data_IF_605707438300
#
_entry.id   IF_605707438300
#
_cell.length_a   1.000
_cell.length_b   1.000
_cell.length_c   1.000
_cell.angle_alpha   90.00
_cell.angle_beta   90.00
_cell.angle_gamma   90.00
#
_symmetry.space_group_name_H-M   'P 1'
#
loop_
_entity.id
_entity.type
_entity.pdbx_description
1 polymer ?
#
# COMPACT_ATOMS: atom_id res chain seq x y z
N UNK A 1 26.65 19.53 11.82
CA UNK A 1 25.37 19.80 11.47
C UNK A 1 24.20 19.58 12.02
N UNK A 2 24.01 21.41 12.20
CA UNK A 2 22.67 21.66 13.26
C UNK A 2 21.45 20.65 12.24
N UNK A 3 20.24 20.86 13.58
CA UNK A 3 18.97 20.12 13.34
C UNK A 3 18.59 20.74 12.25
N UNK A 4 18.61 22.04 12.24
CA UNK A 4 17.66 22.43 10.69
C UNK A 4 18.07 22.15 9.57
N UNK A 5 19.25 22.15 9.31
CA UNK A 5 20.57 22.33 8.13
C UNK A 5 19.89 20.53 7.71
N UNK A 6 19.75 19.58 8.84
CA UNK A 6 19.12 18.39 8.19
C UNK A 6 18.16 18.13 7.55
N UNK A 7 17.05 18.98 8.65
CA UNK A 7 15.63 18.68 8.18
C UNK A 7 15.42 19.67 6.91
N UNK A 8 16.12 20.34 6.67
CA UNK A 8 16.26 21.17 5.17
C UNK A 8 16.64 20.34 4.23
N UNK A 9 17.80 19.78 4.38
CA UNK A 9 18.22 18.67 3.29
C UNK A 9 17.70 17.94 2.85
N UNK A 10 16.22 17.21 4.30
CA UNK A 10 15.32 15.85 3.66
C UNK A 10 14.64 16.78 3.19
N UNK A 11 14.05 17.73 3.31
CA UNK A 11 12.75 18.44 2.40
C UNK A 11 13.22 18.92 1.33
N UNK A 12 14.68 18.98 1.12
CA UNK A 12 14.79 19.46 -0.36
C UNK A 12 15.04 18.35 -1.44
N UNK A 13 15.12 16.87 -0.83
CA UNK A 13 15.52 15.82 -1.69
C UNK A 13 13.92 15.33 -1.59
N UNK A 14 13.56 15.09 -0.41
CA UNK A 14 12.17 14.21 -0.49
C UNK A 14 11.39 14.70 -1.39
N UNK A 15 10.78 15.69 -1.69
CA UNK A 15 9.94 16.68 -2.22
C UNK A 15 10.00 16.91 -3.60
N UNK A 16 11.02 16.53 -3.96
CA UNK A 16 11.32 16.18 -5.81
C UNK A 16 11.31 15.39 -6.26
N UNK A 17 11.70 14.09 -4.85
CA UNK A 17 11.76 12.40 -5.17
C UNK A 17 10.03 12.55 -5.08
N UNK A 18 9.36 12.64 -4.03
CA UNK A 18 8.29 12.25 -3.72
C UNK A 18 7.02 12.99 -5.64
N UNK A 19 7.48 14.39 -5.80
CA UNK A 19 6.87 14.73 -7.00
C UNK A 19 7.25 13.68 -8.36
N UNK A 20 8.72 13.51 -8.48
CA UNK A 20 8.93 12.68 -9.68
C UNK A 20 8.17 11.30 -9.57
N UNK A 21 8.42 10.62 -8.07
CA UNK A 21 7.56 9.41 -8.24
C UNK A 21 6.47 9.21 -8.94
N UNK A 22 5.52 10.47 -8.59
CA UNK A 22 3.93 10.77 -8.78
C UNK A 22 4.05 11.13 -9.96
N UNK A 23 4.90 11.79 -11.02
CA UNK A 23 5.07 12.38 -11.88
C UNK A 23 5.17 10.84 -13.30
N UNK A 24 6.12 10.08 -12.75
CA UNK A 24 6.19 8.90 -13.37
C UNK A 24 5.09 7.80 -13.21
N UNK A 25 4.38 7.85 -12.12
CA UNK A 25 3.21 6.93 -12.30
C UNK A 25 3.44 5.34 -12.13
N UNK A 26 2.33 4.74 -11.97
CA UNK A 26 2.36 2.95 -13.08
C UNK A 26 2.97 2.02 -11.72
N UNK A 27 4.29 1.72 -11.86
CA UNK A 27 4.84 0.94 -11.23
C UNK A 27 5.51 1.69 -10.11
N UNK A 28 6.07 2.56 -10.78
CA UNK A 28 7.48 3.30 -9.31
C UNK A 28 6.49 4.19 -8.62
N UNK A 29 5.25 4.27 -9.14
CA UNK A 29 4.42 5.10 -7.58
C UNK A 29 3.86 4.11 -6.53
N UNK A 30 3.39 2.63 -7.47
CA UNK A 30 2.99 1.64 -6.77
C UNK A 30 4.11 1.04 -5.83
N UNK A 31 4.97 0.70 -6.12
CA UNK A 31 6.50 0.10 -5.32
C UNK A 31 6.66 1.08 -4.45
N UNK A 32 7.39 2.74 -4.44
CA UNK A 32 7.56 3.50 -3.93
C UNK A 32 6.36 3.61 -2.89
N UNK A 33 4.50 3.52 -2.69
CA UNK A 33 4.01 3.66 -1.69
C UNK A 33 3.84 2.38 -0.84
N UNK A 34 4.43 1.05 -1.45
CA UNK A 34 4.51 -0.06 -1.05
C UNK A 34 5.32 -0.18 0.30
N UNK A 35 6.57 0.34 -0.24
CA UNK A 35 7.91 0.57 0.57
C UNK A 35 7.69 1.00 1.69
N UNK A 36 6.71 2.55 1.57
CA UNK A 36 6.41 3.23 2.92
C UNK A 36 5.22 2.82 3.77
N UNK A 37 4.46 2.02 3.22
CA UNK A 37 3.43 1.82 3.61
C UNK A 37 3.77 0.12 4.99
N UNK A 38 4.62 -0.37 3.97
CA UNK A 38 5.19 -1.70 4.88
C UNK A 38 5.49 -1.05 5.75
N UNK A 39 6.88 -0.13 5.83
CA UNK A 39 7.53 -0.18 6.53
C UNK A 39 6.57 0.46 7.59
N UNK A 40 5.64 1.93 7.78
CA UNK A 40 4.84 2.18 8.48
C UNK A 40 3.67 0.84 8.98
N UNK A 41 3.94 0.05 8.40
CA UNK A 41 2.80 -1.17 8.73
C UNK A 41 4.17 -2.05 9.95
N UNK A 42 5.12 -1.79 9.78
CA UNK A 42 6.59 -2.68 10.67
C UNK A 42 6.69 -1.68 11.66
N UNK A 43 6.10 -0.57 11.74
CA UNK A 43 6.49 0.56 12.99
C UNK A 43 5.48 0.43 13.46
N UNK A 44 4.39 0.42 13.01
CA UNK A 44 2.91 0.25 14.17
C UNK A 44 3.42 -0.65 14.88
N UNK A 45 2.90 -2.35 14.24
CA UNK A 45 3.30 -3.29 14.62
C UNK A 45 4.23 -3.14 16.34
N UNK A 46 5.35 -2.44 15.87
CA UNK A 46 6.44 -2.32 16.98
C UNK A 46 5.79 -1.76 18.19
N UNK A 47 4.95 -0.87 17.78
CA UNK A 47 4.53 -0.04 19.04
C UNK A 47 3.49 -0.86 19.34
N UNK A 48 2.42 -1.54 19.01
CA UNK A 48 1.75 -2.54 19.27
C UNK A 48 2.44 -3.41 20.55
N UNK A 49 3.41 -4.17 20.62
CA UNK A 49 4.48 -4.97 20.60
C UNK A 49 4.39 -4.25 22.07
N UNK A 50 4.80 -2.87 22.11
CA UNK A 50 4.69 -1.82 23.55
C UNK A 50 3.73 -1.82 24.17
N UNK A 51 2.57 -2.44 24.01
CA UNK A 51 1.63 -2.27 24.90
C UNK A 51 0.89 -3.99 25.01
N UNK A 52 1.57 -4.83 24.69
CA UNK A 52 1.83 -6.54 25.12
C UNK A 52 0.44 -6.74 23.95
N UNK A 53 -0.13 -6.60 23.22
CA UNK A 53 -0.36 -6.99 22.11
C UNK A 53 0.71 -7.92 21.16
N UNK A 54 0.23 -9.21 20.99
CA UNK A 54 1.09 -9.86 20.33
C UNK A 54 0.62 -10.42 18.78
N UNK A 55 0.92 -9.09 18.06
CA UNK A 55 0.62 -9.07 16.48
C UNK A 55 1.07 -10.10 15.76
N UNK A 56 0.59 -10.93 14.49
CA UNK A 56 1.14 -11.64 13.83
C UNK A 56 2.20 -10.96 12.73
N UNK A 57 2.93 -10.12 13.13
CA UNK A 57 4.01 -9.55 12.21
C UNK A 57 4.18 -10.02 10.83
N UNK A 58 4.33 -11.21 10.43
CA UNK A 58 5.21 -12.02 9.17
C UNK A 58 3.59 -12.33 8.37
N UNK A 59 2.39 -12.52 8.75
CA UNK A 59 1.27 -12.68 8.01
C UNK A 59 0.73 -11.40 7.90
N UNK A 60 0.89 -10.18 8.51
CA UNK A 60 -0.14 -8.99 8.47
C UNK A 60 1.06 -8.42 7.14
N UNK A 61 2.77 -8.24 7.44
CA UNK A 61 3.12 -8.02 6.37
C UNK A 61 3.01 -8.48 4.42
N UNK A 62 2.61 -9.60 4.98
CA UNK A 62 2.72 -10.58 3.23
C UNK A 62 1.39 -10.22 2.59
N UNK A 63 0.47 -9.79 3.36
CA UNK A 63 -0.45 -9.68 3.33
C UNK A 63 -0.71 -8.55 2.58
N UNK A 64 -0.18 -7.17 2.99
CA UNK A 64 0.11 -6.18 2.76
C UNK A 64 1.06 -5.77 2.12
N UNK A 65 1.58 -6.53 1.49
CA UNK A 65 2.64 -6.47 0.59
C UNK A 65 1.56 -6.87 -1.17
N UNK A 66 0.68 -8.26 -0.60
CA UNK A 66 -0.44 -8.90 -2.01
C UNK A 66 -1.16 -7.88 -2.31
N UNK A 67 -1.89 -7.28 -1.49
CA UNK A 67 -2.96 -5.89 -1.54
C UNK A 67 -2.34 -5.12 -2.42
N UNK A 68 -1.06 -4.38 -1.68
CA UNK A 68 -0.75 -3.24 -2.55
C UNK A 68 -0.28 -3.76 -3.98
N UNK A 69 0.68 -4.53 -4.11
CA UNK A 69 1.35 -5.34 -5.71
C UNK A 69 0.12 -5.57 -6.22
N UNK A 70 -1.16 -6.21 -5.96
CA UNK A 70 -2.39 -6.56 -6.69
C UNK A 70 -3.11 -5.12 -7.05
N UNK A 71 -3.47 -4.56 -6.05
CA UNK A 71 -3.92 -3.04 -6.74
C UNK A 71 -3.28 -2.06 -7.56
N UNK A 72 -1.61 -2.50 -7.12
CA UNK A 72 -0.87 -1.58 -8.16
C UNK A 72 -0.67 -2.23 -9.68
N UNK A 73 -0.94 -3.33 -9.92
CA UNK A 73 -1.19 -4.47 -11.40
C UNK A 73 -2.54 -3.74 -11.74
N UNK A 74 -3.75 -4.24 -11.05
CA UNK A 74 -5.19 -3.49 -11.45
C UNK A 74 -5.10 -2.11 -11.93
N UNK A 75 -4.19 -1.01 -11.78
CA UNK A 75 -4.31 0.00 -11.83
C UNK A 75 -3.39 0.30 -13.07
N UNK A 76 -2.52 -0.49 -13.05
CA UNK A 76 -1.25 -1.00 -14.03
C UNK A 76 -2.32 -1.26 -15.43
N UNK A 77 -3.04 -2.29 -15.01
CA UNK A 77 -3.38 -2.71 -16.63
C UNK A 77 -4.39 -1.96 -17.39
N UNK A 78 -4.98 -1.16 -16.30
CA UNK A 78 -6.08 -0.16 -16.69
C UNK A 78 -5.71 1.11 -17.22
N UNK A 79 -4.33 0.96 -17.69
CA UNK A 79 -3.46 2.38 -18.36
C UNK A 79 -3.24 2.13 -19.53
N UNK A 80 -3.44 0.67 -20.50
CA UNK A 80 -3.45 0.47 -21.77
C UNK A 80 -4.24 0.42 -22.52
N UNK A 81 -5.26 1.04 -22.35
CA UNK A 81 -6.59 1.19 -23.07
C UNK A 81 -7.22 2.68 -22.58
N UNK A 82 -6.43 3.50 -23.12
CA UNK A 82 -6.54 5.04 -23.14
C UNK A 82 -7.54 5.46 -24.28
N UNK A 83 -7.74 4.41 -26.15
CA UNK A 83 -8.72 4.94 -27.15
C UNK A 83 -9.90 5.08 -27.57
N UNK A 84 -10.75 3.90 -26.78
CA UNK A 84 -12.02 4.02 -27.01
C UNK A 84 -13.09 3.40 -26.14
N UNK A 85 -13.05 4.14 -24.97
CA UNK A 85 -14.36 4.50 -24.40
C UNK A 85 -13.74 5.57 -22.60
N UNK A 86 -14.20 6.23 -22.80
CA UNK A 86 -14.13 6.80 -21.00
C UNK A 86 -14.57 5.85 -20.15
N UNK A 87 -13.00 6.07 -19.68
CA UNK A 87 -13.29 5.00 -18.09
C UNK A 87 -14.49 5.64 -17.11
N UNK A 88 -15.63 5.26 -17.48
CA UNK A 88 -17.18 5.81 -17.31
C UNK A 88 -16.82 4.57 -15.49
N UNK A 89 -16.77 5.82 -14.74
CA UNK A 89 -16.97 5.94 -13.46
C UNK A 89 -18.48 5.29 -13.18
N UNK A 90 -19.17 4.84 -13.68
CA UNK A 90 -20.51 4.34 -14.18
C UNK A 90 -20.10 3.48 -12.27
N UNK A 91 -21.33 3.28 -11.69
CA UNK A 91 -20.98 2.87 -10.34
C UNK A 91 -20.80 1.37 -10.28
N UNK A 92 -20.70 0.27 -11.38
CA UNK A 92 -20.93 -0.65 -11.65
C UNK A 92 -19.01 -1.38 -11.51
N UNK A 93 -18.36 -0.09 -11.95
CA UNK A 93 -17.02 -0.23 -11.99
C UNK A 93 -16.44 -0.01 -10.63
N UNK A 94 -16.90 1.36 -9.89
CA UNK A 94 -16.29 1.24 -8.34
C UNK A 94 -17.23 0.29 -7.82
N UNK A 95 -17.66 -0.07 -7.97
CA UNK A 95 -18.33 -1.48 -7.23
C UNK A 95 -18.02 -2.89 -7.22
N UNK A 96 -17.23 -3.07 -8.44
CA UNK A 96 -16.42 -4.19 -8.34
C UNK A 96 -15.08 -3.88 -7.87
N UNK A 97 -14.36 -2.64 -8.34
CA UNK A 97 -12.91 -2.90 -7.65
C UNK A 97 -12.76 -2.58 -5.72
N UNK A 98 -14.12 -1.97 -5.14
CA UNK A 98 -14.52 -1.66 -3.94
C UNK A 98 -14.73 -3.47 -3.43
N UNK A 99 -15.50 -4.11 -4.42
CA UNK A 99 -15.84 -5.37 -4.24
C UNK A 99 -14.35 -6.55 -3.99
N UNK A 100 -13.63 -6.49 -4.76
CA UNK A 100 -12.54 -6.90 -4.69
C UNK A 100 -11.31 -6.45 -3.79
N UNK A 101 -11.15 -5.36 -3.28
CA UNK A 101 -10.78 -4.86 -1.61
C UNK A 101 -11.52 -5.13 -0.73
N UNK A 102 -12.64 -5.74 -0.85
CA UNK A 102 -13.35 -6.11 0.57
C UNK A 102 -13.19 -7.68 0.36
N UNK A 103 -13.01 -8.27 -0.95
CA UNK A 103 -12.91 -9.73 -0.49
C UNK A 103 -11.22 -10.33 -0.39
N UNK A 104 -10.42 -9.14 -1.00
CA UNK A 104 -8.73 -9.43 0.12
C UNK A 104 -9.21 -9.53 0.97
N UNK A 105 -9.53 -8.28 1.96
CA UNK A 105 -9.75 -7.44 3.18
C UNK A 105 -10.29 -8.59 3.80
N UNK A 106 -11.10 -9.66 3.66
CA UNK A 106 -12.02 -10.39 4.15
C UNK A 106 -10.65 -11.66 3.96
N UNK A 107 -10.67 -12.05 3.05
CA UNK A 107 -9.40 -13.23 2.91
C UNK A 107 -8.69 -13.26 3.72
N UNK A 108 -7.55 -11.60 3.95
CA UNK A 108 -6.82 -11.44 4.84
C UNK A 108 -6.89 -11.73 6.20
N UNK A 109 -7.76 -11.58 6.92
CA UNK A 109 -8.47 -11.46 8.20
C UNK A 109 -8.94 -13.00 8.15
N UNK A 110 -9.40 -13.72 7.46
CA UNK A 110 -9.82 -15.51 7.61
C UNK A 110 -8.08 -15.92 7.84
N UNK A 111 -7.32 -15.37 6.97
CA UNK A 111 -5.90 -16.26 6.77
C UNK A 111 -5.33 -15.85 8.14
N UNK A 112 -5.35 -14.65 8.55
CA UNK A 112 -4.85 -13.79 9.85
C UNK A 112 -5.46 -15.01 11.16
N UNK A 113 -6.39 -15.08 10.69
CA UNK A 113 -7.27 -16.00 12.05
C UNK A 113 -6.72 -17.47 11.99
N UNK A 114 -6.99 -17.80 10.89
CA UNK A 114 -6.67 -19.37 10.67
C UNK A 114 -5.02 -19.67 11.31
N UNK A 115 -3.80 -18.59 10.74
CA UNK A 115 -2.74 -18.98 11.41
C UNK A 115 -2.09 -18.32 12.80
N UNK A 116 -3.14 -17.61 13.85
CA UNK A 116 -3.14 -17.53 15.11
C UNK A 116 -3.92 -18.80 16.01
N UNK A 117 -5.06 -19.47 14.92
CA UNK A 117 -5.80 -20.81 15.04
C UNK A 117 -4.71 -21.86 15.54
N UNK A 118 -3.59 -22.07 14.91
CA UNK A 118 -2.75 -22.79 14.90
C UNK A 118 -1.28 -22.46 15.79
N UNK A 119 -1.31 -20.89 16.26
CA UNK A 119 0.01 -20.38 16.87
C UNK A 119 -0.38 -20.52 18.35
#
# INVERSE_FOLDING_TARGET
MTNLTKRVAVAAVGIPLAVGVVYLGGWFFTISIALVALQALREFYHLAESKHASPNQSVGLVWAAIILLWSGWMFASGSEDQTSEQFHFEGLGILMIGGYLCLFMLLGTLITLAAELFR
#
